data_IF_951051521733
#
_entry.id   IF_951051521733
#
_cell.length_a   1.000
_cell.length_b   1.000
_cell.length_c   1.000
_cell.angle_alpha   90.00
_cell.angle_beta   90.00
_cell.angle_gamma   90.00
#
_symmetry.space_group_name_H-M   'P 1'
#
loop_
_entity.id
_entity.type
_entity.pdbx_description
1 polymer ?
#
# COMPACT_ATOMS: atom_id res chain seq x y z
N UNK A 1 -10.85 -0.94 38.87
CA UNK A 1 -10.06 -1.64 37.56
C UNK A 1 -9.92 -0.83 36.25
N UNK A 2 -8.24 -0.48 36.29
CA UNK A 2 -8.10 0.55 35.16
C UNK A 2 -6.65 -0.40 34.42
N UNK A 3 -6.54 -2.24 34.50
CA UNK A 3 -5.45 -2.93 34.04
C UNK A 3 -6.15 -3.28 32.19
N UNK A 4 -7.59 -2.61 31.84
CA UNK A 4 -7.80 -2.54 30.63
C UNK A 4 -7.80 -1.78 29.34
N UNK A 5 -7.53 -0.95 29.42
CA UNK A 5 -6.94 0.47 28.97
C UNK A 5 -5.66 0.30 28.32
N UNK A 6 -4.87 -0.34 28.81
CA UNK A 6 -3.13 -0.09 28.67
C UNK A 6 -3.18 -1.49 27.45
N UNK A 7 -3.97 -2.42 27.34
CA UNK A 7 -4.34 -3.06 26.50
C UNK A 7 -4.45 -2.84 24.69
N UNK A 8 -5.09 -1.69 24.46
CA UNK A 8 -5.42 -1.13 23.26
C UNK A 8 -3.81 -0.97 22.49
N UNK A 9 -3.08 -0.06 23.02
CA UNK A 9 -1.53 -0.02 22.30
C UNK A 9 -0.84 -1.58 22.33
N UNK A 10 -0.92 -2.60 23.36
CA UNK A 10 -0.20 -3.60 23.10
C UNK A 10 -1.13 -4.45 21.98
N UNK A 11 -2.26 -4.20 21.72
CA UNK A 11 -2.89 -5.35 20.86
C UNK A 11 -3.20 -4.74 19.63
N UNK A 12 -2.86 -3.45 19.26
CA UNK A 12 -2.52 -2.29 18.41
C UNK A 12 -1.44 -2.99 17.47
N UNK A 13 -0.29 -3.04 18.86
CA UNK A 13 1.17 -3.49 18.21
C UNK A 13 1.12 -4.74 17.69
N UNK A 14 0.69 -5.78 18.54
CA UNK A 14 -0.01 -7.01 18.26
C UNK A 14 -0.65 -7.30 17.22
N UNK A 15 -1.28 -6.60 16.00
CA UNK A 15 -2.07 -6.99 15.15
C UNK A 15 -1.23 -6.11 14.02
N UNK A 16 -0.26 -4.97 14.55
CA UNK A 16 0.38 -4.68 13.44
C UNK A 16 1.96 -5.84 13.25
N UNK A 17 2.65 -5.92 14.32
CA UNK A 17 3.38 -7.54 14.34
C UNK A 17 2.86 -8.88 13.26
N UNK A 18 1.68 -9.25 14.18
CA UNK A 18 1.09 -10.73 13.58
C UNK A 18 0.70 -10.21 11.63
N UNK A 19 0.23 -8.88 10.77
CA UNK A 19 -0.07 -8.70 9.87
C UNK A 19 1.24 -8.33 9.10
N UNK A 20 2.23 -7.60 9.76
CA UNK A 20 3.52 -7.74 8.90
C UNK A 20 3.98 -9.32 9.37
N UNK A 21 4.08 -10.00 10.12
CA UNK A 21 4.39 -11.70 9.84
C UNK A 21 3.69 -12.49 9.35
N UNK A 22 2.68 -12.16 8.62
CA UNK A 22 1.23 -13.01 7.61
C UNK A 22 1.82 -12.47 6.62
N UNK A 23 2.63 -10.74 6.37
CA UNK A 23 3.16 -10.58 5.21
C UNK A 23 4.54 -10.67 4.85
N UNK A 24 4.98 -11.27 5.70
CA UNK A 24 6.64 -11.42 5.07
C UNK A 24 6.69 -12.97 4.97
N UNK A 25 5.15 -13.70 5.51
CA UNK A 25 5.34 -15.51 4.94
C UNK A 25 4.70 -15.40 3.85
N UNK A 26 3.98 -14.27 3.28
CA UNK A 26 3.69 -13.94 1.61
C UNK A 26 4.49 -13.77 0.83
N UNK A 27 5.39 -12.74 1.49
CA UNK A 27 6.07 -11.97 0.62
C UNK A 27 7.92 -12.93 0.00
N UNK A 28 7.86 -13.74 1.13
CA UNK A 28 9.69 -14.57 1.96
C UNK A 28 9.57 -14.94 0.34
N UNK A 29 8.35 -16.48 -0.11
CA UNK A 29 8.57 -17.17 -1.17
C UNK A 29 8.83 -16.06 -2.88
N UNK A 30 8.36 -15.20 -2.56
CA UNK A 30 8.14 -14.16 -3.65
C UNK A 30 9.57 -13.63 -4.27
N UNK A 31 10.48 -12.96 -2.81
CA UNK A 31 11.70 -12.69 -2.53
C UNK A 31 12.66 -13.58 -2.74
N UNK A 32 12.59 -14.64 -2.11
CA UNK A 32 13.34 -15.76 -2.33
C UNK A 32 13.35 -16.60 -3.81
N UNK A 33 11.88 -16.54 -4.39
CA UNK A 33 12.19 -16.67 -5.63
C UNK A 33 12.54 -16.00 -7.02
N UNK A 34 13.11 -14.66 -6.70
CA UNK A 34 13.87 -13.97 -7.06
C UNK A 34 15.41 -14.14 -6.96
N UNK A 35 16.27 -14.67 -8.00
CA UNK A 35 17.42 -14.78 -7.65
C UNK A 35 18.77 -13.99 -7.25
N UNK A 36 20.03 -14.09 -6.40
CA UNK A 36 20.62 -13.63 -5.77
C UNK A 36 22.17 -12.57 -6.30
N UNK A 37 21.75 -12.49 -7.90
CA UNK A 37 22.72 -11.81 -8.56
C UNK A 37 22.08 -10.47 -9.58
N UNK A 38 21.95 -9.56 -8.75
CA UNK A 38 21.44 -7.89 -9.19
C UNK A 38 21.11 -8.24 -10.34
N UNK A 39 19.50 -8.21 -9.75
CA UNK A 39 18.44 -7.91 -11.26
C UNK A 39 16.90 -7.23 -10.51
N UNK A 40 17.21 -6.42 -9.15
CA UNK A 40 15.74 -6.31 -8.69
C UNK A 40 15.50 -4.70 -9.37
N UNK A 41 16.70 -3.97 -9.89
CA UNK A 41 16.20 -2.72 -10.24
C UNK A 41 15.90 -2.85 -11.93
N UNK A 42 16.22 -3.31 -12.76
CA UNK A 42 16.08 -3.28 -14.21
C UNK A 42 14.65 -4.29 -14.21
N UNK A 43 14.66 -5.66 -13.31
CA UNK A 43 13.24 -5.86 -13.61
C UNK A 43 12.16 -5.02 -12.91
N UNK A 44 12.15 -4.37 -12.28
CA UNK A 44 11.37 -3.33 -11.72
C UNK A 44 10.85 -2.52 -12.83
N UNK A 45 11.80 -1.69 -13.02
CA UNK A 45 11.35 -0.83 -14.34
C UNK A 45 11.64 -1.17 -15.21
N UNK A 46 11.37 -3.17 -15.84
CA UNK A 46 10.53 -3.40 -16.62
C UNK A 46 8.88 -3.78 -16.49
N UNK A 47 9.04 -3.83 -15.67
CA UNK A 47 7.64 -4.48 -14.67
C UNK A 47 6.58 -3.06 -14.93
N UNK A 48 7.30 -2.01 -14.64
CA UNK A 48 6.90 -0.83 -14.52
C UNK A 48 6.36 0.06 -16.15
N UNK A 49 7.46 -0.73 -16.63
CA UNK A 49 7.55 -0.01 -18.19
C UNK A 49 6.38 -1.34 -18.81
N UNK A 50 6.05 -2.20 -18.58
CA UNK A 50 5.04 -2.76 -18.86
C UNK A 50 3.63 -2.54 -18.68
N UNK A 51 3.49 -2.60 -17.37
CA UNK A 51 2.12 -2.00 -17.04
C UNK A 51 1.59 -0.91 -17.22
N UNK A 52 2.48 0.30 -17.80
CA UNK A 52 2.71 1.31 -18.51
C UNK A 52 1.98 1.43 -19.68
N UNK A 53 2.57 0.63 -20.20
CA UNK A 53 2.66 0.04 -21.89
C UNK A 53 0.63 -0.61 -22.20
N UNK A 54 0.82 -1.57 -21.09
CA UNK A 54 -0.82 -1.92 -21.32
C UNK A 54 -1.49 -1.63 -20.66
N UNK A 55 -1.45 -0.56 -19.39
CA UNK A 55 -2.94 0.54 -19.87
C UNK A 55 -2.74 1.80 -21.02
N UNK A 56 -1.91 1.59 -21.54
CA UNK A 56 -2.26 2.45 -22.66
C UNK A 56 -2.88 1.58 -24.14
N UNK A 57 -2.47 0.20 -24.06
CA UNK A 57 -2.95 -0.61 -25.26
C UNK A 57 -4.69 -1.27 -24.46
N UNK A 58 -4.97 -1.54 -23.38
CA UNK A 58 -6.38 -2.03 -22.99
C UNK A 58 -7.07 -1.33 -22.22
N UNK A 59 -6.17 0.21 -22.14
CA UNK A 59 -7.35 1.66 -21.18
C UNK A 59 -7.68 1.44 -19.84
N UNK A 60 -7.95 2.26 -19.33
CA UNK A 60 -8.20 2.51 -18.18
C UNK A 60 -8.95 1.08 -17.30
N UNK A 61 -8.39 0.93 -16.33
CA UNK A 61 -9.45 -0.12 -15.51
C UNK A 61 -10.96 0.30 -15.06
N UNK A 62 -11.89 -0.49 -15.42
CA UNK A 62 -13.44 0.13 -15.07
C UNK A 62 -13.24 0.20 -13.42
N UNK A 63 -14.06 0.99 -12.99
CA UNK A 63 -14.46 1.51 -12.11
C UNK A 63 -14.62 0.71 -10.68
N UNK A 64 -15.00 -0.48 -10.68
CA UNK A 64 -14.82 -1.37 -9.53
C UNK A 64 -12.89 -1.38 -9.55
N UNK A 65 -12.36 -2.06 -10.00
CA UNK A 65 -10.82 -2.02 -10.21
C UNK A 65 -9.59 -0.98 -9.85
N UNK A 66 -10.67 0.28 -10.35
CA UNK A 66 -9.51 1.37 -9.96
C UNK A 66 -8.72 1.51 -8.67
N UNK A 67 -9.36 1.69 -7.54
CA UNK A 67 -8.56 1.39 -5.77
C UNK A 67 -7.45 0.52 -6.43
N UNK A 68 -7.29 -0.25 -6.91
CA UNK A 68 -5.82 -1.33 -7.20
C UNK A 68 -4.81 -0.46 -7.87
N UNK A 69 -5.36 0.54 -8.56
CA UNK A 69 -4.23 1.60 -8.91
C UNK A 69 -3.17 1.75 -7.78
N UNK A 70 -3.78 1.89 -6.87
CA UNK A 70 -2.75 2.55 -5.81
C UNK A 70 -1.82 1.88 -5.33
N UNK A 71 -1.52 0.06 -5.98
CA UNK A 71 -1.03 -0.93 -5.34
C UNK A 71 0.45 -0.28 -6.33
N UNK A 72 0.27 0.65 -7.47
CA UNK A 72 1.96 0.80 -7.61
C UNK A 72 2.62 1.54 -6.91
N UNK A 73 2.20 2.42 -5.80
CA UNK A 73 2.97 3.41 -4.75
C UNK A 73 3.82 2.43 -4.19
N UNK A 74 3.61 1.27 -3.96
CA UNK A 74 4.17 0.76 -3.08
C UNK A 74 6.07 0.00 -3.65
N UNK A 75 6.06 -0.43 -4.53
CA UNK A 75 7.52 -0.37 -5.58
C UNK A 75 8.67 0.83 -5.15
N UNK A 76 8.10 1.55 -5.44
CA UNK A 76 9.40 3.02 -5.69
C UNK A 76 8.96 3.20 -4.10
N UNK A 77 8.25 2.95 -2.62
CA UNK A 77 8.36 3.50 -1.51
C UNK A 77 9.47 2.51 -0.76
N UNK A 78 9.05 0.81 -1.18
CA UNK A 78 9.91 0.09 -0.69
C UNK A 78 11.20 0.18 -1.02
N UNK A 79 11.35 0.79 -2.72
CA UNK A 79 13.04 1.10 -2.90
C UNK A 79 13.65 2.50 -2.18
N UNK A 80 12.83 3.06 -2.20
CA UNK A 80 13.18 4.10 -1.02
C UNK A 80 13.75 3.52 0.45
N UNK A 81 12.83 2.94 0.88
CA UNK A 81 13.02 2.37 2.32
C UNK A 81 14.88 1.95 2.48
N UNK A 82 14.64 0.86 1.28
CA UNK A 82 16.00 -0.04 1.26
C UNK A 82 17.25 0.86 0.88
N UNK A 83 16.93 1.72 -0.25
CA UNK A 83 18.07 2.66 -0.75
C UNK A 83 18.68 3.62 0.58
N UNK A 84 17.40 4.03 1.40
CA UNK A 84 18.09 4.34 2.59
C UNK A 84 18.65 3.62 3.45
N UNK A 85 18.11 2.66 3.82
CA UNK A 85 18.85 1.90 4.52
C UNK A 85 20.78 1.33 3.94
N UNK A 86 20.84 1.01 3.00
CA UNK A 86 22.06 0.75 2.15
C UNK A 86 22.81 1.83 2.33
N UNK A 87 22.59 2.97 2.83
CA UNK A 87 22.87 4.65 3.04
C UNK A 87 23.36 5.28 1.33
N UNK A 88 22.71 5.20 0.41
CA UNK A 88 22.30 5.85 -0.79
C UNK A 88 21.43 7.01 -0.96
N UNK A 89 21.48 7.72 -0.02
CA UNK A 89 20.53 9.09 -0.22
C UNK A 89 20.24 9.60 -1.06
N UNK A 90 21.06 9.93 -2.01
CA UNK A 90 20.72 10.42 -3.48
C UNK A 90 19.17 9.41 -4.38
N UNK A 91 19.54 7.95 -4.13
CA UNK A 91 18.74 7.40 -5.03
C UNK A 91 17.16 6.98 -4.18
N UNK A 92 17.53 7.35 -2.92
CA UNK A 92 16.37 7.05 -1.74
C UNK A 92 15.68 8.29 -1.90
N UNK A 93 16.02 9.28 -2.20
CA UNK A 93 15.23 10.44 -2.48
C UNK A 93 14.54 10.45 -3.68
N UNK A 94 14.72 10.11 -4.60
CA UNK A 94 15.11 10.16 -6.31
C UNK A 94 13.59 9.14 -6.37
N UNK A 95 13.71 8.24 -5.34
CA UNK A 95 12.76 7.16 -5.34
C UNK A 95 11.23 7.48 -4.47
N UNK A 96 11.61 7.89 -3.78
CA UNK A 96 10.90 8.93 -2.78
C UNK A 96 10.25 9.85 -3.59
N UNK A 97 10.54 10.38 -4.18
CA UNK A 97 9.81 12.10 -4.92
C UNK A 97 9.08 11.19 -6.14
N UNK A 98 9.65 10.35 -6.72
CA UNK A 98 8.83 9.70 -7.92
C UNK A 98 7.42 9.22 -6.80
N UNK A 99 7.68 7.91 -5.66
CA UNK A 99 6.62 7.79 -5.19
C UNK A 99 5.82 8.77 -4.33
N UNK A 100 6.53 9.89 -3.63
CA UNK A 100 4.99 11.09 -3.22
C UNK A 100 4.68 11.45 -4.85
N UNK A 101 5.00 11.68 -5.91
CA UNK A 101 4.47 12.71 -7.10
C UNK A 101 3.31 11.73 -7.78
N UNK A 102 3.36 10.41 -7.60
CA UNK A 102 2.42 9.41 -8.04
C UNK A 102 1.47 9.33 -7.04
N UNK A 103 1.68 9.44 -5.89
CA UNK A 103 0.65 9.92 -4.60
C UNK A 103 0.00 10.43 -4.74
N UNK A 104 0.20 12.02 -5.49
CA UNK A 104 -0.09 13.32 -5.21
C UNK A 104 -1.35 13.18 -6.38
N UNK A 105 -0.90 12.72 -7.67
CA UNK A 105 -2.23 11.94 -9.29
C UNK A 105 -2.81 11.27 -8.42
N UNK A 106 -2.99 9.89 -7.21
CA UNK A 106 -3.84 9.08 -6.83
C UNK A 106 -4.84 10.03 -6.24
N UNK A 107 -4.34 11.25 -5.16
CA UNK A 107 -5.04 11.83 -4.29
C UNK A 107 -5.83 12.73 -4.93
N UNK A 108 -5.55 13.14 -5.94
CA UNK A 108 -6.06 14.51 -6.70
C UNK A 108 -7.24 13.17 -7.63
N UNK A 109 -6.93 12.62 -8.27
CA UNK A 109 -7.85 11.17 -8.70
C UNK A 109 -8.45 10.57 -7.55
N UNK A 110 -8.54 10.70 -6.19
CA UNK A 110 -9.74 9.96 -5.26
C UNK A 110 -10.82 9.65 -5.56
N UNK A 111 -11.41 10.81 -6.42
CA UNK A 111 -13.20 10.80 -6.39
C UNK A 111 -13.46 9.70 -7.34
N UNK A 112 -12.51 9.59 -8.77
CA UNK A 112 -12.56 9.25 -9.56
C UNK A 112 -11.82 7.62 -9.31
N UNK A 113 -11.02 7.36 -8.29
CA UNK A 113 -10.93 5.66 -8.19
C UNK A 113 -11.87 5.25 -7.25
N UNK A 114 -12.83 5.89 -6.17
CA UNK A 114 -13.45 5.52 -5.74
C UNK A 114 -15.34 5.79 -6.07
N UNK A 115 -14.87 6.18 -7.26
CA UNK A 115 -16.10 6.30 -7.87
C UNK A 115 -17.35 5.15 -7.94
N UNK A 116 -17.19 3.66 -8.31
CA UNK A 116 -18.10 2.42 -8.16
C UNK A 116 -18.52 2.45 -6.17
N UNK A 117 -18.45 3.93 -5.72
CA UNK A 117 -18.55 3.22 -4.13
C UNK A 117 -17.85 2.45 -3.21
N UNK A 118 -18.00 2.31 -2.22
CA UNK A 118 -17.05 1.27 -1.08
C UNK A 118 -17.22 0.42 -1.56
N UNK A 119 -16.24 -0.92 -1.62
CA UNK A 119 -16.08 -2.34 -2.14
C UNK A 119 -14.91 -2.72 -1.44
N UNK A 120 -14.41 -3.96 -1.06
CA UNK A 120 -13.68 -4.78 -0.43
C UNK A 120 -12.17 -3.64 -0.82
N UNK A 121 -11.82 -3.72 -2.00
CA UNK A 121 -10.85 -3.58 -2.84
C UNK A 121 -10.40 -2.15 -2.28
N UNK A 122 -11.33 -1.44 -1.46
CA UNK A 122 -10.45 -0.38 -0.65
C UNK A 122 -9.44 -0.96 0.25
N UNK A 123 -9.38 -2.27 0.69
CA UNK A 123 -8.43 -2.67 1.59
C UNK A 123 -7.18 -2.51 0.38
N UNK A 124 -7.04 -2.49 -0.60
CA UNK A 124 -5.47 -2.47 -1.18
C UNK A 124 -4.81 -0.96 -1.45
N UNK A 125 -5.76 0.08 -0.48
CA UNK A 125 -4.96 1.61 -0.12
C UNK A 125 -4.16 0.99 0.93
N UNK A 126 -4.05 0.56 1.89
CA UNK A 126 -3.79 0.53 3.17
C UNK A 126 -2.44 -0.11 3.14
N UNK A 127 -1.76 -0.92 2.34
CA UNK A 127 -0.49 -1.31 2.42
C UNK A 127 0.40 -0.25 1.42
N UNK A 128 -0.18 0.22 0.71
CA UNK A 128 1.36 1.07 -0.64
C UNK A 128 0.70 2.55 0.21
N UNK A 129 -0.10 3.01 0.79
CA UNK A 129 -0.13 4.24 1.57
C UNK A 129 0.80 4.09 2.78
N UNK A 130 0.46 2.77 3.56
CA UNK A 130 1.43 2.55 4.91
C UNK A 130 3.13 2.94 4.38
N UNK A 131 3.76 2.22 3.21
CA UNK A 131 4.98 2.08 2.64
C UNK A 131 5.24 3.53 1.92
N UNK A 132 4.41 4.35 1.42
CA UNK A 132 4.68 5.78 1.29
C UNK A 132 5.09 6.40 2.60
N UNK A 133 4.52 5.94 3.84
CA UNK A 133 4.08 7.13 4.64
C UNK A 133 5.71 6.77 5.46
N UNK A 134 5.88 5.15 5.55
CA UNK A 134 7.28 4.55 6.09
C UNK A 134 8.19 4.86 5.32
N UNK A 135 8.17 5.23 4.57
CA UNK A 135 9.26 5.79 3.43
C UNK A 135 9.75 7.31 3.81
N UNK A 136 8.56 8.51 3.42
CA UNK A 136 8.85 9.38 4.44
C UNK A 136 9.03 9.79 5.52
N UNK A 137 9.16 8.74 6.50
CA UNK A 137 9.83 9.01 7.70
C UNK A 137 11.17 8.28 7.66
N UNK A 138 11.65 7.44 7.35
CA UNK A 138 12.88 6.61 6.87
C UNK A 138 13.63 7.18 6.19
N UNK A 139 13.51 8.01 4.99
CA UNK A 139 14.65 9.15 4.34
C UNK A 139 14.81 10.27 4.96
N UNK A 140 13.36 10.44 5.72
CA UNK A 140 13.64 11.98 7.01
C UNK A 140 13.94 13.17 6.33
N UNK A 141 14.23 14.12 7.04
CA UNK A 141 14.53 15.62 6.37
C UNK A 141 12.91 15.87 6.49
N UNK A 142 12.57 16.94 5.59
CA UNK A 142 11.57 17.34 5.46
C UNK A 142 10.01 16.81 5.12
N UNK A 143 10.33 15.45 4.73
CA UNK A 143 9.81 14.18 4.96
C UNK A 143 8.86 14.14 5.85
N UNK A 144 10.03 14.25 7.12
CA UNK A 144 8.80 13.37 8.26
C UNK A 144 7.50 13.92 8.79
N UNK A 145 7.26 15.00 8.39
CA UNK A 145 5.85 15.63 8.94
C UNK A 145 5.02 15.31 7.77
N UNK A 146 4.83 15.25 6.54
CA UNK A 146 4.56 14.18 5.74
C UNK A 146 4.18 12.95 6.11
N UNK A 147 5.02 12.34 6.57
CA UNK A 147 5.04 11.18 6.86
C UNK A 147 4.31 10.54 7.95
N UNK A 148 4.07 11.60 9.26
CA UNK A 148 3.63 11.37 10.09
C UNK A 148 2.19 11.83 10.23
N UNK A 149 1.71 12.84 9.68
CA UNK A 149 0.10 13.05 9.03
C UNK A 149 -0.20 11.38 8.37
N UNK A 150 0.55 11.67 7.11
CA UNK A 150 -0.02 10.15 6.62
C UNK A 150 -0.21 8.95 7.65
N UNK A 151 0.05 8.92 8.17
CA UNK A 151 0.67 7.85 9.38
C UNK A 151 -0.17 7.70 10.46
N UNK A 152 -0.74 9.28 10.69
CA UNK A 152 -1.98 9.28 11.47
C UNK A 152 -3.19 9.74 10.56
N UNK A 153 -3.44 9.78 9.26
CA UNK A 153 -4.34 9.51 8.88
C UNK A 153 -4.72 7.94 9.14
N UNK A 154 -3.91 7.23 8.43
CA UNK A 154 -3.78 5.86 8.30
C UNK A 154 -4.46 4.95 9.55
N UNK A 155 -4.02 5.59 10.52
CA UNK A 155 -4.21 5.11 12.20
C UNK A 155 -5.95 5.30 12.16
N UNK A 156 -6.43 6.22 11.57
CA UNK A 156 -7.99 6.34 11.95
C UNK A 156 -8.90 6.04 10.65
N UNK A 157 -8.06 5.76 9.32
CA UNK A 157 -8.88 5.12 8.06
C UNK A 157 -8.62 3.82 8.31
N UNK A 158 -7.50 3.14 8.79
CA UNK A 158 -7.64 1.48 8.50
C UNK A 158 -8.62 0.99 9.17
N UNK A 159 -8.37 1.76 10.29
CA UNK A 159 -9.63 0.49 11.35
C UNK A 159 -11.23 1.02 10.75
N UNK A 160 -11.35 1.73 10.84
CA UNK A 160 -12.74 2.20 10.06
C UNK A 160 -13.12 1.73 8.77
N UNK A 161 -12.01 1.38 8.16
CA UNK A 161 -12.17 0.60 6.97
C UNK A 161 -12.58 -1.09 7.16
N UNK A 162 -11.78 -1.62 8.24
CA UNK A 162 -11.50 -3.28 8.53
C UNK A 162 -12.73 -3.30 9.49
N UNK A 163 -13.40 -2.71 9.87
CA UNK A 163 -14.81 -2.44 10.70
C UNK A 163 -15.60 -2.73 9.64
N UNK A 164 -15.74 -1.63 8.54
CA UNK A 164 -16.33 -1.76 7.25
C UNK A 164 -16.87 -2.70 6.51
N UNK A 165 -15.58 -3.79 6.48
CA UNK A 165 -15.19 -4.63 5.85
C UNK A 165 -15.26 -6.16 6.74
N UNK A 166 -15.80 -5.96 7.76
CA UNK A 166 -15.82 -6.72 8.54
C UNK A 166 -17.29 -7.32 9.17
N UNK A 167 -18.15 -6.29 8.73
CA UNK A 167 -19.22 -6.28 9.05
C UNK A 167 -20.54 -6.83 8.01
N UNK A 168 -19.69 -6.60 7.00
CA UNK A 168 -20.52 -7.09 5.52
C UNK A 168 -19.53 -8.57 5.57
N UNK A 169 -18.75 -8.94 5.59
CA UNK A 169 -18.54 -10.04 5.77
C UNK A 169 -19.69 -11.42 5.99
N UNK A 170 -20.19 -11.18 6.92
CA UNK A 170 -21.46 -12.24 7.38
C UNK A 170 -22.39 -11.87 6.04
N UNK A 171 -22.81 -12.80 5.15
CA UNK A 171 -23.67 -13.45 4.38
C UNK A 171 -23.18 -12.81 2.80
N UNK A 172 -21.93 -13.33 2.59
CA UNK A 172 -21.50 -13.37 1.06
C UNK A 172 -21.84 -11.76 0.28
N UNK A 173 -21.73 -10.78 0.83
CA UNK A 173 -22.06 -9.48 0.65
C UNK A 173 -21.28 -8.65 -0.24
N UNK A 174 -19.94 -9.00 -0.12
CA UNK A 174 -18.61 -8.65 -0.53
C UNK A 174 -18.42 -9.81 -1.59
N UNK A 175 -18.62 -10.51 -1.79
CA UNK A 175 -18.18 -11.61 -3.09
C UNK A 175 -19.63 -10.77 -4.37
N UNK A 176 -20.59 -11.06 -3.70
CA UNK A 176 -21.36 -10.17 -4.91
C UNK A 176 -21.13 -8.55 -4.97
N UNK A 177 -20.72 -7.57 -4.55
CA UNK A 177 -20.28 -6.48 -4.75
C UNK A 177 -18.91 -6.68 -5.78
N UNK A 178 -18.24 -7.32 -5.92
CA UNK A 178 -16.91 -7.38 -6.65
C UNK A 178 -17.14 -8.93 -7.75
N UNK A 179 -17.99 -8.97 -8.25
CA UNK A 179 -18.53 -10.04 -9.27
C UNK A 179 -17.39 -11.38 -8.93
N UNK A 180 -17.43 -11.69 -8.00
CA UNK A 180 -16.53 -12.79 -7.62
C UNK A 180 -17.08 -14.14 -7.50
N UNK A 181 -18.48 -14.13 -7.41
CA UNK A 181 -19.05 -15.33 -7.69
C UNK A 181 -19.97 -15.57 -8.88
N UNK A 182 -19.42 -14.97 -9.88
CA UNK A 182 -20.04 -15.36 -11.27
C UNK A 182 -18.70 -15.51 -12.44
N UNK A 183 -17.35 -15.87 -11.70
CA UNK A 183 -16.30 -16.68 -12.22
C UNK A 183 -16.30 -18.21 -12.46
#
# INVERSE_FOLDING_TARGET
>A
GLSLLGAGPALATLGILTFLASWNNFLWPLVVASTERTYTLPVALAIWSLSALDHRRTGLPPAPLRPLLVIHLAPASLLAITASLLGLPKLASVLLGLAALYGLILLVAVRWLTASGPSPLWGGFTFPLGALAAAMLVVGGGWQWPGLGLTAVALVVIPALMWWVLQRWPGGRLAAMTNAAEA
#
